data_IF_835851307538
#
_entry.id   IF_835851307538
#
_cell.length_a   1.000
_cell.length_b   1.000
_cell.length_c   1.000
_cell.angle_alpha   90.00
_cell.angle_beta   90.00
_cell.angle_gamma   90.00
#
_symmetry.space_group_name_H-M   'P 1'
#
loop_
_entity.id
_entity.type
_entity.pdbx_description
1 polymer ?
#
# COMPACT_ATOMS: atom_id res chain seq x y z
N UNK A 1 -49.62 -19.43 -22.81
CA UNK A 1 -48.54 -20.70 -22.91
C UNK A 1 -47.39 -20.42 -22.60
N UNK A 2 -46.65 -19.91 -21.96
CA UNK A 2 -45.57 -19.46 -22.17
C UNK A 2 -44.18 -19.81 -20.60
N UNK A 3 -44.70 -20.55 -19.70
CA UNK A 3 -44.01 -20.68 -18.32
C UNK A 3 -44.31 -22.53 -17.95
N UNK A 4 -44.86 -23.15 -18.72
CA UNK A 4 -44.16 -24.79 -18.50
C UNK A 4 -43.67 -25.28 -19.13
N UNK A 5 -42.87 -24.29 -20.13
CA UNK A 5 -41.61 -25.53 -20.96
C UNK A 5 -40.46 -24.88 -19.82
N UNK A 6 -40.71 -23.82 -19.57
CA UNK A 6 -39.27 -23.16 -18.74
C UNK A 6 -38.73 -24.47 -17.16
N UNK A 7 -39.53 -25.17 -17.03
CA UNK A 7 -39.18 -26.17 -15.78
C UNK A 7 -38.88 -27.32 -16.30
N UNK A 8 -38.67 -27.64 -17.83
CA UNK A 8 -39.10 -28.88 -17.66
C UNK A 8 -38.20 -29.99 -17.34
N UNK A 9 -38.70 -30.80 -16.71
CA UNK A 9 -37.85 -31.75 -15.77
C UNK A 9 -36.50 -32.65 -16.63
N UNK A 10 -36.67 -32.55 -17.77
CA UNK A 10 -35.56 -32.96 -18.41
C UNK A 10 -34.24 -32.00 -18.47
N UNK A 11 -34.51 -30.78 -18.52
CA UNK A 11 -33.61 -30.11 -18.32
C UNK A 11 -32.96 -29.37 -16.87
N UNK A 12 -33.61 -29.74 -16.11
CA UNK A 12 -33.60 -29.70 -14.63
C UNK A 12 -32.51 -31.07 -14.33
N UNK A 13 -33.20 -32.35 -15.00
CA UNK A 13 -32.35 -33.29 -14.57
C UNK A 13 -30.51 -33.16 -15.60
N UNK A 14 -30.68 -32.56 -16.38
CA UNK A 14 -29.44 -32.88 -17.49
C UNK A 14 -28.36 -31.11 -16.72
N UNK A 15 -28.94 -30.21 -16.00
CA UNK A 15 -28.34 -29.27 -15.59
C UNK A 15 -27.79 -29.85 -14.06
N UNK A 16 -28.41 -30.59 -13.39
CA UNK A 16 -28.45 -31.47 -11.60
C UNK A 16 -27.72 -32.48 -12.27
N UNK A 17 -27.09 -32.98 -13.45
CA UNK A 17 -26.84 -34.41 -13.60
C UNK A 17 -24.59 -33.62 -13.28
N UNK A 18 -24.15 -34.96 -12.69
CA UNK A 18 -22.64 -34.82 -12.68
C UNK A 18 -22.16 -34.76 -14.24
N UNK A 19 -22.69 -35.11 -15.34
CA UNK A 19 -22.15 -35.14 -16.34
C UNK A 19 -21.61 -33.30 -16.34
N UNK A 20 -23.26 -32.82 -16.20
CA UNK A 20 -23.17 -31.48 -16.68
C UNK A 20 -21.96 -30.88 -15.19
N UNK A 21 -22.12 -30.79 -14.48
CA UNK A 21 -20.85 -30.53 -12.95
C UNK A 21 -19.86 -30.83 -13.49
N UNK A 22 -19.24 -31.95 -14.00
CA UNK A 22 -17.81 -32.33 -14.62
C UNK A 22 -17.54 -31.49 -15.53
N UNK A 23 -18.14 -31.11 -16.49
CA UNK A 23 -17.75 -29.87 -17.87
C UNK A 23 -17.42 -29.06 -17.69
N UNK A 24 -18.46 -27.88 -16.34
CA UNK A 24 -18.39 -27.16 -16.04
C UNK A 24 -17.18 -26.54 -15.33
N UNK A 25 -16.82 -27.81 -14.40
CA UNK A 25 -15.65 -27.67 -13.45
C UNK A 25 -14.37 -27.58 -14.57
N UNK A 26 -14.62 -28.70 -15.65
CA UNK A 26 -13.15 -28.10 -16.99
C UNK A 26 -13.42 -27.29 -17.62
N UNK A 27 -14.48 -26.60 -17.75
CA UNK A 27 -14.11 -25.10 -18.54
C UNK A 27 -14.19 -24.21 -17.62
N UNK A 28 -14.80 -24.10 -16.30
CA UNK A 28 -13.97 -23.26 -15.49
C UNK A 28 -12.49 -23.09 -14.99
N UNK A 29 -12.15 -24.20 -14.53
CA UNK A 29 -10.93 -24.45 -14.54
C UNK A 29 -9.88 -23.93 -15.63
N UNK A 30 -10.36 -24.56 -16.76
CA UNK A 30 -9.56 -24.03 -18.25
C UNK A 30 -9.77 -22.44 -18.37
N UNK A 31 -10.86 -21.91 -18.22
CA UNK A 31 -10.94 -20.35 -18.30
C UNK A 31 -10.11 -19.82 -17.15
N UNK A 32 -9.93 -20.38 -16.27
CA UNK A 32 -9.02 -19.73 -14.80
C UNK A 32 -7.45 -20.02 -14.83
N UNK A 33 -7.16 -20.87 -15.56
CA UNK A 33 -5.87 -21.13 -16.32
C UNK A 33 -5.09 -22.19 -14.65
N UNK A 34 -6.46 -23.09 -14.17
CA UNK A 34 -6.33 -24.56 -13.09
C UNK A 34 -5.97 -25.72 -13.92
N UNK A 35 -5.49 -26.30 -13.13
CA UNK A 35 -5.31 -28.16 -13.82
C UNK A 35 -6.87 -28.71 -13.99
N UNK A 36 -7.59 -28.26 -12.67
CA UNK A 36 -8.94 -28.78 -11.77
C UNK A 36 -9.11 -27.72 -11.45
N UNK A 37 -10.57 -27.86 -11.00
CA UNK A 37 -11.72 -27.52 -10.19
C UNK A 37 -12.90 -28.19 -9.84
N UNK A 38 -13.28 -27.90 -8.56
CA UNK A 38 -14.31 -28.92 -8.20
C UNK A 38 -15.67 -27.88 -7.99
N UNK A 39 -16.68 -28.36 -8.28
CA UNK A 39 -18.04 -27.64 -7.84
C UNK A 39 -19.02 -28.75 -6.94
N UNK A 40 -19.54 -27.76 -5.86
CA UNK A 40 -20.48 -28.78 -5.50
C UNK A 40 -21.68 -28.89 -5.96
N UNK A 41 -22.36 -30.01 -5.49
CA UNK A 41 -23.49 -29.78 -6.57
C UNK A 41 -24.17 -29.01 -6.91
N UNK A 42 -24.68 -28.75 -8.39
CA UNK A 42 -25.01 -27.72 -8.95
C UNK A 42 -27.00 -28.03 -8.83
N UNK A 43 -27.77 -27.24 -8.25
CA UNK A 43 -29.53 -27.53 -8.35
C UNK A 43 -29.47 -26.56 -8.74
N UNK A 44 -31.36 -26.86 -9.71
CA UNK A 44 -31.96 -25.63 -10.19
C UNK A 44 -32.99 -24.82 -9.15
N UNK A 45 -32.39 -23.31 -9.13
CA UNK A 45 -33.96 -23.38 -8.33
C UNK A 45 -34.74 -22.44 -8.91
N UNK A 46 -34.55 -22.23 -9.90
CA UNK A 46 -35.62 -21.23 -10.93
C UNK A 46 -35.66 -21.86 -12.46
N UNK A 47 -36.41 -21.25 -13.45
CA UNK A 47 -36.51 -21.46 -14.30
C UNK A 47 -35.51 -20.52 -15.22
N UNK A 48 -34.74 -20.36 -14.72
CA UNK A 48 -33.38 -19.03 -15.02
C UNK A 48 -32.50 -18.89 -14.30
N UNK A 49 -32.16 -20.20 -13.24
CA UNK A 49 -31.08 -19.73 -11.76
C UNK A 49 -30.86 -21.18 -11.71
N UNK A 50 -29.85 -21.30 -11.21
CA UNK A 50 -28.88 -22.27 -10.66
C UNK A 50 -28.21 -22.33 -9.84
N UNK A 51 -27.75 -22.91 -8.53
CA UNK A 51 -27.02 -22.64 -7.24
C UNK A 51 -26.15 -23.84 -7.12
N UNK A 52 -24.75 -23.13 -6.93
CA UNK A 52 -24.03 -24.88 -5.88
C UNK A 52 -23.40 -23.71 -4.93
N UNK A 53 -23.35 -24.85 -3.66
CA UNK A 53 -22.71 -24.33 -3.08
C UNK A 53 -21.09 -23.47 -2.67
N UNK A 54 -20.79 -24.47 -3.25
CA UNK A 54 -19.00 -24.34 -3.39
C UNK A 54 -18.39 -24.34 -4.66
N UNK A 55 -17.50 -23.61 -4.99
CA UNK A 55 -16.51 -23.92 -6.18
C UNK A 55 -15.08 -23.88 -5.96
N UNK A 56 -14.20 -24.73 -5.97
CA UNK A 56 -12.62 -24.62 -5.61
C UNK A 56 -11.60 -24.94 -6.36
N UNK A 57 -10.68 -24.33 -6.69
CA UNK A 57 -9.82 -24.22 -7.45
C UNK A 57 -8.28 -24.57 -6.83
N UNK A 58 -7.29 -25.06 -7.18
CA UNK A 58 -5.77 -24.65 -6.69
C UNK A 58 -4.43 -25.30 -7.91
N UNK A 59 -3.70 -24.76 -7.08
CA UNK A 59 -1.98 -24.91 -7.75
C UNK A 59 -2.51 -24.43 -9.48
N UNK A 60 -3.26 -23.35 -9.44
CA UNK A 60 -3.16 -22.45 -10.50
C UNK A 60 -1.71 -22.49 -11.18
N UNK A 61 -1.92 -22.47 -12.58
CA UNK A 61 -0.91 -22.03 -13.57
C UNK A 61 -0.23 -20.98 -14.03
N UNK A 62 -1.15 -19.65 -13.78
CA UNK A 62 -0.86 -18.32 -13.76
C UNK A 62 -0.63 -17.72 -12.96
N UNK A 63 -1.82 -15.81 -13.07
CA UNK A 63 -1.70 -14.98 -12.53
C UNK A 63 -2.79 -15.46 -11.18
N UNK A 64 -3.39 -16.95 -10.72
CA UNK A 64 -4.21 -17.28 -9.82
C UNK A 64 -3.51 -18.41 -9.30
N UNK A 65 -3.45 -18.70 -8.27
CA UNK A 65 -2.52 -19.85 -7.62
C UNK A 65 -4.19 -20.66 -6.82
N UNK A 66 -5.08 -19.91 -6.56
CA UNK A 66 -6.28 -20.37 -5.38
C UNK A 66 -7.21 -19.25 -5.52
N UNK A 67 -8.75 -20.67 -5.51
CA UNK A 67 -9.78 -20.10 -5.49
C UNK A 67 -10.63 -20.58 -4.68
N UNK A 68 -11.43 -20.28 -3.87
CA UNK A 68 -12.37 -20.55 -3.36
C UNK A 68 -13.69 -19.86 -3.15
N UNK A 69 -14.68 -19.91 -4.04
CA UNK A 69 -16.20 -19.23 -4.07
C UNK A 69 -17.20 -20.21 -3.33
N UNK A 70 -17.96 -19.34 -2.52
CA UNK A 70 -18.83 -20.08 -1.65
C UNK A 70 -20.40 -19.23 -2.17
N UNK A 71 -21.45 -20.10 -1.63
CA UNK A 71 -23.24 -19.18 -2.21
C UNK A 71 -22.99 -19.10 -3.47
N UNK A 72 -22.54 -19.56 -4.86
CA UNK A 72 -22.46 -19.52 -6.32
C UNK A 72 -24.28 -19.44 -6.90
N UNK A 73 -24.78 -18.62 -6.76
CA UNK A 73 -26.14 -18.40 -7.77
C UNK A 73 -25.64 -17.70 -9.02
N UNK A 74 -26.01 -18.63 -10.14
CA UNK A 74 -25.69 -18.13 -11.57
C UNK A 74 -27.53 -18.14 -12.31
N UNK A 75 -27.44 -16.99 -13.41
CA UNK A 75 -28.98 -16.25 -13.71
C UNK A 75 -28.51 -16.65 -15.07
N UNK A 76 -28.92 -17.88 -15.71
CA UNK A 76 -28.65 -18.32 -17.38
C UNK A 76 -29.75 -18.40 -18.05
N UNK A 77 -29.16 -18.09 -19.45
CA UNK A 77 -30.46 -18.41 -20.88
C UNK A 77 -30.72 -19.70 -20.98
N UNK A 78 -31.53 -20.38 -20.82
CA UNK A 78 -31.95 -21.88 -21.13
C UNK A 78 -31.73 -22.19 -22.71
N UNK A 79 -32.44 -21.21 -23.22
CA UNK A 79 -32.36 -21.37 -24.84
C UNK A 79 -30.34 -21.33 -25.40
N UNK A 80 -29.66 -20.87 -24.38
CA UNK A 80 -28.31 -20.56 -24.42
C UNK A 80 -27.70 -21.76 -24.73
N UNK A 81 -28.45 -22.76 -23.87
CA UNK A 81 -27.92 -24.13 -23.75
C UNK A 81 -28.26 -25.08 -24.38
N UNK A 82 -29.42 -24.92 -25.49
CA UNK A 82 -29.81 -25.87 -26.86
C UNK A 82 -28.85 -25.66 -28.05
N UNK A 83 -28.42 -24.19 -28.24
CA UNK A 83 -27.85 -23.85 -29.15
C UNK A 83 -26.23 -23.20 -28.84
N UNK A 84 -25.53 -24.07 -27.81
CA UNK A 84 -24.23 -24.07 -27.37
C UNK A 84 -23.57 -22.83 -27.10
N UNK A 85 -24.50 -21.93 -26.59
CA UNK A 85 -24.09 -20.56 -25.93
C UNK A 85 -24.45 -20.83 -24.79
N UNK A 86 -23.26 -20.42 -23.58
CA UNK A 86 -23.49 -20.26 -22.20
C UNK A 86 -23.47 -18.63 -21.85
N UNK A 87 -24.79 -18.21 -21.84
CA UNK A 87 -25.20 -17.10 -21.83
C UNK A 87 -25.41 -16.39 -20.16
N UNK A 88 -24.19 -16.00 -19.65
CA UNK A 88 -25.11 -15.52 -17.71
C UNK A 88 -24.85 -14.22 -17.35
N UNK A 89 -26.10 -13.73 -17.55
CA UNK A 89 -26.49 -12.77 -17.02
C UNK A 89 -26.13 -11.95 -16.17
N UNK A 90 -25.70 -12.75 -15.03
CA UNK A 90 -25.61 -12.37 -13.58
C UNK A 90 -25.03 -13.60 -12.83
N UNK A 91 -23.93 -13.49 -12.57
CA UNK A 91 -23.32 -14.32 -11.40
C UNK A 91 -22.78 -14.12 -10.00
N UNK A 92 -23.60 -14.18 -9.01
CA UNK A 92 -23.53 -13.62 -8.08
C UNK A 92 -23.01 -14.86 -6.93
N UNK A 93 -22.22 -14.21 -6.20
CA UNK A 93 -20.93 -14.97 -5.05
C UNK A 93 -21.19 -14.95 -3.38
N UNK A 94 -21.43 -14.79 -2.49
CA UNK A 94 -21.53 -14.50 -1.38
C UNK A 94 -20.85 -14.73 -0.74
N UNK A 95 -19.29 -15.45 -1.31
CA UNK A 95 -17.94 -15.06 -0.46
C UNK A 95 -17.43 -15.53 -1.04
N UNK A 96 -15.64 -15.33 -1.44
CA UNK A 96 -15.20 -15.86 -2.01
C UNK A 96 -13.61 -15.88 -1.26
N UNK A 97 -12.62 -16.24 -1.95
CA UNK A 97 -10.91 -15.97 -1.58
C UNK A 97 -10.50 -16.29 -2.91
N UNK A 98 -9.80 -15.67 -3.34
CA UNK A 98 -8.72 -15.69 -4.65
C UNK A 98 -7.28 -15.34 -4.21
N UNK A 99 -6.04 -16.38 -4.35
CA UNK A 99 -4.87 -15.63 -4.08
C UNK A 99 -4.25 -15.29 -5.74
N UNK A 100 -3.68 -14.23 -5.87
CA UNK A 100 -2.29 -14.09 -6.64
C UNK A 100 -1.39 -14.18 -6.80
N UNK A 101 -0.64 -14.07 -7.75
CA UNK A 101 1.12 -14.57 -7.86
C UNK A 101 1.39 -13.74 -8.89
N UNK A 102 2.41 -13.21 -9.26
CA UNK A 102 3.44 -12.43 -9.82
C UNK A 102 4.34 -13.90 -10.47
N UNK A 103 3.78 -14.09 -12.08
CA UNK A 103 4.30 -15.11 -13.17
C UNK A 103 4.48 -13.99 -14.27
N UNK A 104 6.36 -14.98 -14.85
CA UNK A 104 6.33 -14.15 -16.15
C UNK A 104 5.37 -14.69 -17.12
N UNK A 105 4.71 -14.16 -17.94
CA UNK A 105 4.08 -14.46 -19.45
C UNK A 105 4.93 -15.17 -20.20
N UNK A 106 5.13 -16.15 -20.15
CA UNK A 106 5.62 -16.81 -21.44
C UNK A 106 4.68 -16.99 -22.28
N UNK A 107 4.70 -16.33 -23.84
CA UNK A 107 3.42 -16.64 -24.64
C UNK A 107 3.69 -18.16 -25.06
N UNK A 108 2.86 -19.06 -24.58
CA UNK A 108 2.70 -20.43 -25.61
C UNK A 108 0.81 -20.76 -26.00
N UNK A 109 1.06 -21.02 -27.34
CA UNK A 109 0.66 -21.17 -28.23
C UNK A 109 -0.68 -22.09 -27.84
N UNK A 110 -1.98 -21.41 -28.43
CA UNK A 110 -3.39 -22.31 -28.18
C UNK A 110 -3.72 -23.61 -28.11
N UNK A 111 -2.93 -24.34 -27.27
CA UNK A 111 -3.43 -26.08 -28.03
C UNK A 111 -4.47 -26.03 -28.48
N UNK A 112 -4.63 -26.68 -29.86
CA UNK A 112 -5.40 -27.24 -30.55
C UNK A 112 -6.64 -27.69 -29.89
N UNK A 113 -7.88 -27.88 -30.10
CA UNK A 113 -9.09 -27.70 -29.50
C UNK A 113 -9.17 -29.54 -29.86
N UNK A 114 -9.12 -30.53 -28.21
CA UNK A 114 -9.78 -31.87 -28.81
C UNK A 114 -10.82 -32.26 -29.76
N UNK A 115 -10.65 -33.30 -29.86
CA UNK A 115 -12.04 -33.77 -31.15
C UNK A 115 -13.56 -34.20 -30.39
N UNK A 116 -13.46 -34.05 -28.84
CA UNK A 116 -15.04 -33.61 -28.27
C UNK A 116 -15.52 -32.36 -28.05
N UNK A 117 -14.79 -31.60 -28.46
CA UNK A 117 -15.17 -29.92 -28.22
C UNK A 117 -16.42 -29.72 -28.86
N UNK A 118 -16.86 -30.95 -29.97
CA UNK A 118 -18.08 -30.46 -30.17
C UNK A 118 -19.32 -30.47 -29.16
N UNK A 119 -19.28 -31.38 -27.96
CA UNK A 119 -19.82 -31.16 -27.00
C UNK A 119 -20.04 -30.25 -26.08
N UNK A 120 -19.32 -29.08 -25.99
CA UNK A 120 -18.99 -27.82 -25.40
C UNK A 120 -19.48 -26.97 -25.55
N UNK A 121 -19.92 -25.66 -24.96
CA UNK A 121 -20.24 -24.20 -25.17
C UNK A 121 -18.87 -24.11 -26.04
N UNK A 122 -19.64 -23.40 -27.64
CA UNK A 122 -18.58 -22.26 -28.55
C UNK A 122 -18.03 -20.82 -27.69
N UNK A 123 -18.57 -20.45 -26.91
CA UNK A 123 -18.27 -19.20 -26.13
C UNK A 123 -18.91 -19.15 -24.73
N UNK A 124 -18.49 -18.65 -23.34
CA UNK A 124 -19.29 -18.38 -22.44
C UNK A 124 -19.18 -16.35 -22.78
N UNK A 125 -20.75 -15.98 -22.51
CA UNK A 125 -20.92 -14.88 -22.58
C UNK A 125 -21.25 -14.58 -21.13
N UNK A 126 -20.63 -13.80 -20.36
CA UNK A 126 -20.69 -12.81 -19.17
C UNK A 126 -21.30 -11.51 -19.19
N UNK A 127 -22.21 -11.31 -18.33
CA UNK A 127 -22.72 -9.85 -18.32
C UNK A 127 -22.19 -9.21 -17.25
N UNK A 128 -21.85 -9.71 -16.19
CA UNK A 128 -21.63 -9.10 -14.58
C UNK A 128 -21.10 -10.34 -13.47
N UNK A 129 -20.56 -10.44 -12.61
CA UNK A 129 -20.29 -11.33 -11.48
C UNK A 129 -19.93 -10.17 -10.15
N UNK A 130 -20.65 -10.82 -9.08
CA UNK A 130 -21.11 -9.63 -7.92
C UNK A 130 -20.64 -10.39 -6.74
N UNK A 131 -19.24 -10.23 -6.24
CA UNK A 131 -19.25 -10.69 -5.06
C UNK A 131 -19.43 -9.92 -3.88
N UNK A 132 -20.16 -10.46 -2.73
CA UNK A 132 -20.48 -10.04 -1.81
C UNK A 132 -19.51 -9.42 -0.64
N UNK A 133 -18.36 -10.52 -0.42
CA UNK A 133 -17.66 -10.57 0.50
C UNK A 133 -15.92 -11.10 -0.18
N UNK A 134 -15.45 -10.55 -0.80
CA UNK A 134 -14.17 -11.30 -1.63
C UNK A 134 -13.07 -10.90 -0.85
N UNK A 135 -12.17 -11.84 -0.54
CA UNK A 135 -10.64 -11.72 -0.23
C UNK A 135 -9.79 -11.98 -1.77
N UNK A 136 -9.14 -10.74 -1.74
CA UNK A 136 -7.92 -10.78 -2.58
C UNK A 136 -6.84 -10.91 -2.42
N UNK A 137 -5.87 -11.81 -2.26
CA UNK A 137 -4.51 -11.56 -1.86
C UNK A 137 -3.29 -12.28 -2.30
N UNK A 138 -2.37 -11.70 -1.90
CA UNK A 138 -0.83 -11.95 -2.77
C UNK A 138 0.07 -11.83 -1.63
N UNK A 139 1.53 -12.35 -1.66
CA UNK A 139 2.70 -12.32 -1.00
C UNK A 139 3.19 -11.05 -1.20
N UNK A 140 3.69 -10.25 -0.37
CA UNK A 140 4.72 -9.22 -0.33
C UNK A 140 5.86 -9.04 0.83
N UNK A 141 7.09 -9.02 0.44
CA UNK A 141 7.96 -9.70 1.25
C UNK A 141 7.73 -10.89 2.19
N UNK A 142 7.51 -12.00 1.48
CA UNK A 142 6.70 -13.12 2.20
C UNK A 142 5.93 -13.31 3.00
N UNK A 143 5.10 -11.91 3.38
CA UNK A 143 3.95 -11.59 4.26
C UNK A 143 2.58 -11.79 3.18
N UNK A 144 1.46 -12.40 4.02
CA UNK A 144 0.47 -12.46 3.07
C UNK A 144 -0.20 -10.54 3.52
N UNK A 145 -0.64 -10.57 2.22
CA UNK A 145 -1.25 -9.21 1.52
C UNK A 145 -2.39 -9.28 0.76
N UNK A 146 -2.91 -8.09 1.19
CA UNK A 146 -5.01 -8.46 0.21
C UNK A 146 -5.88 -6.97 0.63
N UNK A 147 -6.74 -7.18 0.06
CA UNK A 147 -7.85 -6.40 -0.20
C UNK A 147 -8.76 -8.01 0.84
N UNK A 148 -9.46 -7.49 2.11
CA UNK A 148 -10.53 -8.34 2.46
C UNK A 148 -11.41 -8.00 3.25
N UNK A 149 -12.59 -8.68 2.88
CA UNK A 149 -13.94 -8.48 2.87
C UNK A 149 -14.36 -7.59 1.86
N UNK A 150 -14.25 -7.08 0.53
CA UNK A 150 -14.27 -6.10 0.02
C UNK A 150 -15.62 -6.84 -1.05
N UNK A 151 -16.32 -5.51 -1.71
CA UNK A 151 -17.67 -6.05 -2.39
C UNK A 151 -16.79 -5.85 -3.49
N UNK A 152 -16.74 -7.12 -4.64
CA UNK A 152 -16.72 -7.08 -5.95
C UNK A 152 -17.13 -6.93 -7.43
N UNK A 153 -17.45 -6.13 -8.32
CA UNK A 153 -17.92 -6.44 -9.21
C UNK A 153 -17.22 -6.43 -10.27
N UNK A 154 -17.58 -7.31 -11.01
CA UNK A 154 -17.03 -7.29 -12.55
C UNK A 154 -17.75 -7.54 -13.56
N UNK A 155 -17.44 -6.33 -14.63
CA UNK A 155 -18.22 -6.19 -15.85
C UNK A 155 -17.26 -6.18 -17.01
N UNK A 156 -17.94 -7.09 -18.60
CA UNK A 156 -16.96 -6.83 -19.71
C UNK A 156 -16.50 -5.79 -19.62
N UNK A 157 -15.42 -5.54 -20.44
CA UNK A 157 -14.93 -4.57 -20.84
C UNK A 157 -14.49 -4.87 -22.57
N UNK A 158 -15.40 -4.80 -23.55
CA UNK A 158 -15.27 -5.92 -24.73
C UNK A 158 -14.42 -7.55 -24.79
N UNK A 159 -13.33 -7.25 -25.06
CA UNK A 159 -12.69 -8.71 -24.81
C UNK A 159 -11.73 -8.90 -23.23
N UNK A 160 -11.71 -7.81 -22.83
CA UNK A 160 -11.34 -7.90 -21.33
C UNK A 160 -12.89 -7.50 -20.25
N UNK A 161 -12.15 -6.82 -19.30
CA UNK A 161 -12.70 -6.94 -17.77
C UNK A 161 -12.62 -5.75 -17.15
N UNK A 162 -13.46 -5.23 -16.66
CA UNK A 162 -13.52 -3.96 -15.69
C UNK A 162 -13.97 -4.64 -14.01
N UNK A 163 -12.81 -4.47 -13.17
CA UNK A 163 -12.87 -4.39 -11.74
C UNK A 163 -13.26 -3.84 -11.11
N UNK A 164 -14.93 -3.81 -10.09
CA UNK A 164 -14.53 -2.56 -9.08
C UNK A 164 -14.50 -3.05 -7.77
N UNK A 165 -14.00 -2.62 -7.15
CA UNK A 165 -14.07 -3.21 -5.74
C UNK A 165 -14.41 -2.18 -4.43
N UNK A 166 -15.21 -2.51 -3.62
CA UNK A 166 -15.60 -1.17 -2.88
C UNK A 166 -15.37 -1.65 -1.11
N UNK A 167 -15.60 -1.20 -0.47
CA UNK A 167 -15.61 -1.77 1.16
C UNK A 167 -14.63 -2.63 1.57
N UNK A 168 -14.49 -2.82 2.68
CA UNK A 168 -13.32 -4.17 2.99
C UNK A 168 -11.79 -3.07 3.53
N UNK A 169 -10.92 -3.90 3.62
CA UNK A 169 -9.53 -3.40 4.42
C UNK A 169 -8.35 -4.29 3.48
N UNK A 170 -7.19 -3.11 3.14
CA UNK A 170 -6.49 -3.79 2.66
C UNK A 170 -5.35 -3.88 3.59
N UNK A 171 -4.80 -4.82 3.63
CA UNK A 171 -3.49 -5.14 4.49
C UNK A 171 -2.55 -5.49 4.07
N UNK A 172 -1.08 -5.24 3.96
CA UNK A 172 0.38 -5.46 3.95
C UNK A 172 1.22 -5.33 4.79
N UNK A 173 2.33 -6.02 4.57
CA UNK A 173 3.32 -5.13 5.09
C UNK A 173 4.35 -3.92 5.16
N UNK A 174 4.61 -3.11 5.82
CA UNK A 174 4.83 -1.75 5.76
C UNK A 174 3.90 -1.03 6.00
N UNK A 175 2.79 -1.15 5.69
CA UNK A 175 1.36 0.27 5.71
C UNK A 175 0.19 -0.24 6.91
N UNK A 176 0.10 0.88 7.40
CA UNK A 176 -0.81 0.71 8.27
C UNK A 176 -1.97 -0.07 7.72
N UNK A 177 -3.44 -0.93 8.40
CA UNK A 177 -4.40 -0.97 7.74
C UNK A 177 -4.80 0.34 7.68
N UNK A 178 -5.86 -0.19 5.96
CA UNK A 178 -6.16 1.26 5.62
C UNK A 178 -7.75 0.50 4.83
N UNK A 179 -9.02 1.19 4.88
CA UNK A 179 -9.82 0.84 4.33
C UNK A 179 -9.91 1.32 3.16
N UNK A 180 -11.10 0.17 2.04
CA UNK A 180 -11.15 0.64 0.61
C UNK A 180 -12.42 1.26 0.61
N UNK A 181 -12.21 2.50 -0.02
CA UNK A 181 -13.65 2.87 0.18
C UNK A 181 -14.15 2.75 -1.54
N UNK A 182 -13.16 2.90 -2.84
CA UNK A 182 -13.19 1.92 -4.14
C UNK A 182 -12.11 2.09 -4.41
N UNK A 183 -11.94 0.89 -5.45
CA UNK A 183 -11.05 0.79 -6.47
C UNK A 183 -11.90 0.32 -7.86
N UNK A 184 -10.97 1.16 -8.92
CA UNK A 184 -11.37 0.99 -10.57
C UNK A 184 -10.31 0.37 -10.99
N UNK A 185 -10.45 -0.68 -11.72
CA UNK A 185 -9.15 -1.58 -12.36
C UNK A 185 -9.66 -1.88 -13.87
N UNK A 186 -9.04 -2.12 -14.94
CA UNK A 186 -9.49 -2.59 -16.10
C UNK A 186 -7.89 -2.94 -16.41
N UNK A 187 -7.88 -4.42 -16.34
CA UNK A 187 -6.90 -5.73 -16.39
C UNK A 187 -6.94 -6.19 -18.24
N UNK A 188 -6.45 -5.70 -19.30
CA UNK A 188 -6.10 -6.09 -20.58
C UNK A 188 -4.97 -7.04 -20.75
N UNK A 189 -5.22 -7.76 -21.83
CA UNK A 189 -3.56 -8.35 -22.52
C UNK A 189 -2.21 -7.87 -22.37
N UNK A 190 -2.58 -6.53 -22.60
CA UNK A 190 -1.37 -5.53 -22.50
C UNK A 190 -0.86 -4.46 -21.21
N UNK A 191 -1.95 -4.65 -20.39
CA UNK A 191 -2.07 -3.60 -19.50
C UNK A 191 -2.95 -3.72 -18.34
N UNK A 192 -2.37 -3.64 -17.25
CA UNK A 192 -3.09 -3.28 -16.05
C UNK A 192 -3.38 -1.53 -16.04
N UNK A 193 -4.25 -1.43 -15.60
CA UNK A 193 -4.92 0.14 -15.56
C UNK A 193 -5.51 0.34 -13.90
N UNK A 194 -4.95 1.40 -13.35
CA UNK A 194 -5.61 1.52 -11.92
C UNK A 194 -6.33 2.89 -12.40
N UNK A 195 -7.60 2.56 -12.97
CA UNK A 195 -8.16 3.85 -12.88
C UNK A 195 -8.02 4.95 -11.59
N UNK A 196 -8.56 4.18 -10.57
CA UNK A 196 -8.41 4.83 -8.70
C UNK A 196 -8.66 3.93 -8.20
N UNK A 197 -7.60 4.16 -7.37
CA UNK A 197 -8.10 3.43 -5.96
C UNK A 197 -8.07 4.80 -4.53
N UNK A 198 -9.45 4.89 -3.55
CA UNK A 198 -9.47 5.61 -2.69
C UNK A 198 -9.35 4.72 -1.41
N UNK A 199 -8.32 4.98 -0.58
CA UNK A 199 -8.24 4.12 0.42
C UNK A 199 -8.49 5.26 1.60
N UNK A 200 -8.76 4.77 2.89
CA UNK A 200 -8.95 6.02 3.88
C UNK A 200 -8.36 4.92 5.23
N UNK A 201 -7.44 6.04 6.50
CA UNK A 201 -7.37 5.67 8.13
C UNK A 201 -8.36 4.30 8.44
N UNK A 202 -9.85 5.27 7.73
CA UNK A 202 -10.72 3.88 8.83
C UNK A 202 -12.31 4.09 7.79
N UNK A 203 -12.74 3.32 8.16
CA UNK A 203 -14.43 3.63 7.31
C UNK A 203 -14.82 5.22 7.30
N UNK A 204 -14.89 5.95 8.62
CA UNK A 204 -15.29 6.76 9.02
C UNK A 204 -14.17 8.26 8.62
N UNK A 205 -13.47 7.78 8.43
CA UNK A 205 -12.18 9.56 8.83
C UNK A 205 -12.18 10.07 7.21
N UNK A 206 -11.55 11.34 7.29
CA UNK A 206 -11.82 11.83 6.84
C UNK A 206 -10.55 11.88 5.50
N UNK A 207 -9.50 11.82 6.20
CA UNK A 207 -8.03 11.27 5.36
C UNK A 207 -8.60 10.34 4.26
N UNK A 208 -7.51 10.63 3.21
CA UNK A 208 -7.84 9.63 2.12
C UNK A 208 -6.44 9.40 1.71
N UNK A 209 -6.31 8.54 0.66
CA UNK A 209 -5.22 7.91 -0.26
C UNK A 209 -5.69 7.82 -1.63
N UNK A 210 -5.99 8.67 -2.88
CA UNK A 210 -6.03 8.75 -3.96
C UNK A 210 -4.89 7.88 -4.39
N UNK A 211 -5.05 7.16 -5.20
CA UNK A 211 -4.25 6.79 -6.51
C UNK A 211 -4.66 6.54 -7.68
N UNK A 212 -4.03 6.05 -8.49
CA UNK A 212 -3.99 5.82 -10.45
C UNK A 212 -2.86 5.36 -11.04
N UNK A 213 -2.63 4.55 -11.92
CA UNK A 213 -1.20 4.45 -12.56
C UNK A 213 -1.76 2.82 -13.54
N UNK A 214 -0.66 2.99 -14.33
CA UNK A 214 -0.73 1.99 -15.52
C UNK A 214 0.53 0.64 -15.14
N UNK A 215 0.34 -0.27 -15.47
CA UNK A 215 1.34 -1.42 -15.41
C UNK A 215 1.42 -2.50 -16.38
N UNK A 216 2.35 -1.73 -17.51
CA UNK A 216 2.58 -3.45 -18.61
C UNK A 216 2.74 -4.31 -18.23
N UNK A 217 1.79 -5.42 -19.35
CA UNK A 217 2.27 -6.72 -19.05
C UNK A 217 2.69 -7.12 -20.44
N UNK A 218 3.20 -8.24 -20.48
CA UNK A 218 4.26 -8.95 -21.75
C UNK A 218 5.40 -8.17 -21.62
N UNK A 219 5.74 -7.94 -23.15
CA UNK A 219 6.70 -7.05 -23.80
C UNK A 219 7.00 -5.76 -23.36
N UNK A 220 5.89 -4.66 -22.88
CA UNK A 220 5.75 -3.81 -22.20
C UNK A 220 5.93 -3.99 -20.64
N UNK A 221 6.63 -3.65 -19.85
CA UNK A 221 6.74 -3.97 -18.39
C UNK A 221 6.83 -2.58 -17.69
N UNK A 222 6.46 -1.28 -18.39
CA UNK A 222 6.85 -0.02 -17.77
C UNK A 222 5.73 -0.03 -16.47
N UNK A 223 5.87 0.65 -15.71
CA UNK A 223 4.89 1.38 -14.32
C UNK A 223 5.11 2.53 -14.43
N UNK A 224 4.18 3.34 -13.72
CA UNK A 224 3.52 4.68 -13.75
C UNK A 224 2.40 4.99 -12.60
N UNK A 225 2.55 5.43 -11.93
CA UNK A 225 2.13 4.92 -10.18
C UNK A 225 1.97 6.97 -9.56
N UNK A 226 1.06 7.55 -9.68
CA UNK A 226 0.53 8.26 -9.36
C UNK A 226 -0.36 8.15 -7.62
N UNK A 227 0.13 8.93 -6.57
CA UNK A 227 -1.17 8.68 -5.44
C UNK A 227 -1.03 10.28 -4.73
N UNK A 228 -1.67 10.93 -4.19
CA UNK A 228 -2.19 11.80 -3.42
C UNK A 228 -2.35 11.02 -2.28
N UNK A 229 -2.38 12.16 -1.04
CA UNK A 229 -2.60 11.73 0.28
C UNK A 229 -2.94 13.15 0.99
N UNK A 230 -3.92 12.91 2.09
CA UNK A 230 -4.79 13.99 2.36
C UNK A 230 -5.09 13.77 3.60
N UNK A 231 -4.99 14.34 4.82
CA UNK A 231 -5.20 13.98 6.31
C UNK A 231 -4.57 13.09 6.76
N UNK A 232 -3.56 12.63 6.22
CA UNK A 232 -3.47 10.47 7.36
C UNK A 232 -2.81 11.16 8.02
N UNK A 233 -2.98 10.46 9.02
CA UNK A 233 -2.54 10.03 10.38
C UNK A 233 -1.16 9.58 10.33
N UNK A 234 -0.10 10.62 10.39
CA UNK A 234 1.09 10.09 10.60
C UNK A 234 2.02 8.45 11.32
N UNK A 235 1.00 8.61 12.90
CA UNK A 235 1.13 7.80 13.33
C UNK A 235 0.86 5.96 13.11
N UNK A 236 0.38 5.85 12.05
CA UNK A 236 0.34 4.77 11.65
C UNK A 236 1.34 4.31 11.05
N UNK A 237 2.48 4.78 10.33
CA UNK A 237 3.54 4.52 9.41
C UNK A 237 4.65 5.17 10.13
N UNK A 238 4.60 5.37 11.77
CA UNK A 238 6.25 5.45 12.32
C UNK A 238 6.36 4.27 12.58
N UNK A 239 7.88 3.97 12.85
CA UNK A 239 8.26 2.76 13.53
C UNK A 239 7.40 2.94 15.27
N UNK A 240 7.50 1.91 15.94
CA UNK A 240 6.68 1.41 17.33
C UNK A 240 7.38 2.36 18.51
N UNK A 241 8.95 2.58 17.96
CA UNK A 241 9.67 3.53 19.16
C UNK A 241 8.93 4.72 19.39
N UNK A 242 8.54 5.66 17.89
CA UNK A 242 8.27 6.58 17.71
C UNK A 242 6.37 7.31 17.74
N UNK A 243 5.64 6.07 17.42
CA UNK A 243 4.30 6.14 17.70
C UNK A 243 3.53 6.52 18.67
N UNK A 244 4.12 6.82 19.92
CA UNK A 244 3.33 7.64 21.05
C UNK A 244 4.20 9.14 21.38
N UNK A 245 5.34 9.42 20.51
CA UNK A 245 5.69 10.92 20.80
C UNK A 245 5.70 11.52 19.52
N UNK A 246 5.44 11.00 18.66
CA UNK A 246 4.91 12.06 17.08
C UNK A 246 3.44 11.69 16.84
N UNK A 247 2.62 12.98 16.32
CA UNK A 247 1.47 12.55 15.76
C UNK A 247 1.18 14.20 15.07
N UNK A 248 0.15 13.95 13.98
CA UNK A 248 -0.11 14.96 12.67
C UNK A 248 -0.55 14.09 12.01
N UNK A 249 -1.00 15.21 10.83
CA UNK A 249 -1.60 14.71 9.67
C UNK A 249 -1.05 14.83 8.28
N UNK A 250 -0.27 14.11 7.23
CA UNK A 250 0.41 14.13 6.62
C UNK A 250 -1.02 14.52 5.33
N UNK A 251 0.33 15.04 4.17
CA UNK A 251 -0.67 15.83 3.02
C UNK A 251 0.69 15.60 2.18
N UNK A 252 0.30 15.60 0.80
CA UNK A 252 1.08 15.56 -0.08
C UNK A 252 0.90 14.16 -1.74
N UNK A 253 2.20 13.72 -2.47
CA UNK A 253 1.62 13.00 -3.35
C UNK A 253 3.17 12.25 -3.36
N UNK A 254 3.20 11.26 -4.48
CA UNK A 254 4.69 10.29 -4.68
C UNK A 254 3.81 9.94 -6.43
N UNK A 255 4.77 10.25 -6.93
CA UNK A 255 4.85 9.95 -8.56
C UNK A 255 6.05 9.09 -8.56
N UNK A 256 5.75 7.42 -9.10
CA UNK A 256 6.47 6.76 -9.46
C UNK A 256 6.86 5.90 -10.51
N UNK A 257 7.85 6.10 -11.18
CA UNK A 257 7.93 5.35 -12.73
C UNK A 257 9.02 4.05 -12.19
N UNK A 258 8.78 3.20 -13.52
CA UNK A 258 9.93 2.06 -13.33
C UNK A 258 9.88 1.34 -15.04
N UNK A 259 10.95 1.40 -15.63
CA UNK A 259 10.92 0.19 -16.98
C UNK A 259 10.17 -0.91 -16.89
N UNK A 260 10.55 -1.41 -15.19
CA UNK A 260 10.03 -2.99 -14.69
C UNK A 260 9.24 -3.13 -13.66
N UNK A 261 8.52 -3.84 -13.10
CA UNK A 261 7.86 -3.99 -11.56
C UNK A 261 8.82 -4.44 -10.59
N UNK A 262 9.67 -4.59 -10.69
CA UNK A 262 11.24 -4.40 -10.09
C UNK A 262 11.68 -3.33 -9.54
N UNK A 263 11.64 -3.21 -8.13
CA UNK A 263 12.23 -1.84 -6.81
C UNK A 263 13.47 -1.20 -7.52
N UNK A 264 14.22 -2.36 -8.14
CA UNK A 264 15.75 -2.59 -8.43
C UNK A 264 15.48 -0.87 -9.98
N UNK A 265 14.58 -1.36 -10.89
CA UNK A 265 14.50 -0.32 -12.24
C UNK A 265 13.57 0.66 -12.12
N UNK A 266 13.18 0.68 -10.62
CA UNK A 266 11.87 1.86 -10.13
C UNK A 266 12.66 3.79 -9.70
N UNK A 267 12.06 4.03 -10.18
CA UNK A 267 12.55 5.80 -9.84
C UNK A 267 11.08 6.23 -9.19
N UNK A 268 11.63 7.65 -8.21
CA UNK A 268 10.18 8.40 -7.82
C UNK A 268 10.32 9.85 -7.53
N UNK A 269 9.49 10.14 -7.27
CA UNK A 269 9.30 11.36 -6.31
C UNK A 269 8.42 11.84 -5.44
N UNK A 270 8.28 12.61 -4.44
CA UNK A 270 7.48 12.80 -3.16
C UNK A 270 7.28 14.05 -2.72
N UNK A 271 6.48 14.56 -2.75
CA UNK A 271 5.88 15.42 -1.51
C UNK A 271 5.92 15.21 -0.17
N UNK A 272 5.95 15.57 1.31
CA UNK A 272 5.18 15.46 2.28
C UNK A 272 5.30 16.54 2.83
N UNK A 273 4.30 16.87 3.28
CA UNK A 273 3.52 18.17 4.42
C UNK A 273 3.11 17.19 5.46
N UNK A 274 3.25 18.01 7.12
CA UNK A 274 2.93 17.65 8.11
C UNK A 274 2.03 18.89 8.86
N UNK A 275 0.52 18.32 8.59
CA UNK A 275 -0.10 19.67 9.83
C UNK A 275 -0.25 19.12 10.84
N UNK A 276 -0.60 20.25 11.58
CA UNK A 276 -0.70 19.98 13.22
C UNK A 276 -0.27 18.57 14.00
N UNK A 277 1.26 19.26 13.64
CA UNK A 277 2.20 18.10 14.32
C UNK A 277 2.83 18.44 15.13
N UNK A 278 2.78 17.49 16.15
CA UNK A 278 2.80 17.55 17.63
C UNK A 278 4.04 16.11 18.23
N UNK A 279 5.58 16.60 18.83
CA UNK A 279 6.35 15.97 19.20
C UNK A 279 6.42 15.87 21.06
N UNK A 280 5.62 14.93 21.79
CA UNK A 280 5.46 14.96 22.98
C UNK A 280 6.49 13.76 23.11
N UNK A 281 6.87 13.80 24.93
CA UNK A 281 7.40 12.97 25.65
C UNK A 281 8.48 12.38 24.79
N UNK A 282 9.29 13.06 24.43
CA UNK A 282 10.75 12.22 23.85
C UNK A 282 12.14 12.24 24.45
N UNK A 283 12.48 11.63 25.26
CA UNK A 283 13.53 11.27 26.44
C UNK A 283 14.63 12.91 25.82
N UNK A 284 14.81 13.00 24.96
CA UNK A 284 15.70 14.31 24.53
C UNK A 284 15.78 15.38 24.69
N UNK A 285 14.01 15.94 24.83
CA UNK A 285 13.26 17.01 24.91
C UNK A 285 13.08 17.25 26.49
N UNK A 286 12.87 16.52 27.32
CA UNK A 286 12.46 16.39 28.88
C UNK A 286 14.11 17.39 29.62
N UNK A 287 15.26 16.11 28.45
CA UNK A 287 16.32 16.90 29.25
C UNK A 287 16.58 17.99 28.96
N UNK A 288 16.40 18.22 27.81
CA UNK A 288 16.56 19.96 27.08
C UNK A 288 15.77 20.87 28.16
N UNK A 289 14.57 20.34 28.54
CA UNK A 289 13.74 21.31 29.28
C UNK A 289 14.54 21.53 30.76
N UNK A 290 15.17 20.45 31.80
CA UNK A 290 16.16 20.84 32.38
C UNK A 290 17.34 21.44 32.40
N UNK A 291 17.94 21.72 31.22
CA UNK A 291 18.86 21.95 30.57
C UNK A 291 18.59 23.47 30.55
N UNK A 292 17.85 24.10 29.92
CA UNK A 292 17.47 25.35 28.56
C UNK A 292 16.62 26.22 30.17
N UNK A 293 16.27 25.52 31.29
CA UNK A 293 14.98 25.86 32.26
C UNK A 293 13.64 26.20 31.72
N UNK A 294 13.05 25.45 30.66
CA UNK A 294 11.73 25.95 29.93
C UNK A 294 11.40 25.04 29.34
N UNK A 295 10.21 24.90 30.24
CA UNK A 295 8.88 23.87 29.99
C UNK A 295 8.38 23.33 28.47
N UNK A 296 8.43 24.39 27.70
CA UNK A 296 8.06 24.56 26.63
C UNK A 296 8.89 23.53 25.47
N UNK A 297 9.75 22.98 26.03
CA UNK A 297 10.61 21.86 25.05
C UNK A 297 9.87 20.27 25.37
N UNK A 298 9.01 20.10 26.33
CA UNK A 298 8.28 18.66 26.80
C UNK A 298 7.25 18.95 25.46
N UNK A 299 6.59 19.85 24.98
CA UNK A 299 5.65 19.93 23.68
C UNK A 299 6.18 20.36 22.90
N UNK A 300 6.23 19.56 21.55
CA UNK A 300 7.03 20.76 20.24
C UNK A 300 5.41 20.82 19.45
N UNK A 301 5.25 22.59 18.99
CA UNK A 301 4.13 21.97 18.04
C UNK A 301 4.67 22.78 16.98
N UNK A 302 5.11 21.57 15.89
CA UNK A 302 5.39 22.11 14.75
C UNK A 302 4.60 23.18 13.90
N UNK A 303 5.03 24.23 13.42
CA UNK A 303 4.25 25.14 12.29
C UNK A 303 4.65 24.91 11.20
N UNK A 304 5.56 24.58 11.21
CA UNK A 304 6.30 23.92 9.72
C UNK A 304 6.45 22.55 9.68
N UNK A 305 6.49 21.52 8.48
CA UNK A 305 7.11 20.36 8.66
C UNK A 305 6.89 20.18 7.57
N UNK A 306 7.86 19.80 6.55
CA UNK A 306 7.73 19.90 5.02
C UNK A 306 8.99 18.93 4.52
N UNK A 307 9.11 18.44 3.55
CA UNK A 307 10.13 17.76 2.83
C UNK A 307 10.01 17.23 1.43
N UNK A 308 10.79 17.30 1.01
CA UNK A 308 10.90 16.55 -0.60
C UNK A 308 11.75 15.67 -0.24
N UNK A 309 11.41 14.36 -1.35
CA UNK A 309 12.15 13.12 -1.39
C UNK A 309 11.77 12.73 -3.13
N UNK A 310 13.10 12.20 -3.45
CA UNK A 310 13.19 11.51 -4.72
C UNK A 310 14.20 10.31 -4.72
N UNK A 311 14.13 9.31 -4.95
CA UNK A 311 14.35 8.13 -4.85
C UNK A 311 14.86 7.51 -6.80
N UNK A 312 15.99 6.76 -6.42
CA UNK A 312 16.00 5.92 -7.43
C UNK A 312 17.34 5.07 -7.18
N UNK A 313 16.90 3.56 -7.04
CA UNK A 313 17.25 2.48 -6.32
C UNK A 313 19.04 2.46 -6.85
N UNK A 314 19.46 2.50 -5.56
CA UNK A 314 19.68 2.04 -3.85
C UNK A 314 19.32 3.65 -3.40
N UNK A 315 19.73 4.77 -4.06
CA UNK A 315 19.73 6.03 -2.94
C UNK A 315 18.60 6.66 -3.17
N UNK A 316 18.67 7.08 -2.01
CA UNK A 316 17.43 8.40 -1.78
C UNK A 316 17.98 9.62 -1.53
N UNK A 317 17.31 10.82 -1.89
CA UNK A 317 17.73 12.06 -2.13
C UNK A 317 16.42 12.86 -0.99
N UNK A 318 16.72 13.64 0.28
CA UNK A 318 15.44 14.28 0.87
C UNK A 318 15.81 15.45 0.88
N UNK A 319 15.63 16.60 0.00
CA UNK A 319 15.83 17.96 0.05
C UNK A 319 14.15 18.87 0.39
N UNK A 320 14.70 20.13 0.66
CA UNK A 320 13.44 21.23 1.11
C UNK A 320 13.26 20.79 2.30
N UNK A 321 14.11 20.24 3.48
CA UNK A 321 13.60 19.84 4.40
C UNK A 321 13.41 21.20 5.37
N UNK A 322 12.24 20.96 6.09
CA UNK A 322 11.74 22.55 6.85
C UNK A 322 10.82 21.64 7.65
N UNK A 323 11.51 22.15 9.11
CA UNK A 323 10.68 21.92 10.31
C UNK A 323 10.92 23.07 11.24
N UNK A 324 9.84 23.05 11.39
CA UNK A 324 10.08 24.87 12.49
C UNK A 324 9.12 25.27 13.10
N UNK A 325 9.31 25.02 14.48
CA UNK A 325 8.24 25.93 15.76
C UNK A 325 8.87 27.58 15.54
N UNK A 326 7.72 28.02 15.37
CA UNK A 326 8.30 29.67 14.83
C UNK A 326 8.32 30.29 16.33
N UNK A 327 9.39 30.47 16.36
CA UNK A 327 10.22 31.45 17.76
C UNK A 327 10.94 30.46 18.57
N UNK A 328 10.93 29.03 18.37
CA UNK A 328 12.08 28.40 19.20
C UNK A 328 12.70 27.65 18.18
N UNK A 329 12.81 27.19 17.56
CA UNK A 329 14.16 26.12 16.39
C UNK A 329 12.85 26.58 15.01
N UNK A 330 14.35 26.35 14.00
CA UNK A 330 13.99 25.73 12.60
C UNK A 330 15.06 25.30 12.06
N UNK A 331 14.85 24.36 11.23
CA UNK A 331 15.82 23.09 10.97
C UNK A 331 14.95 23.03 9.30
N UNK A 332 16.44 24.27 8.53
CA UNK A 332 16.58 23.06 7.23
C UNK A 332 17.97 22.22 6.48
N UNK A 333 17.48 21.82 5.58
CA UNK A 333 18.57 21.51 4.97
C UNK A 333 18.34 19.93 3.76
N UNK A 334 19.23 19.53 3.46
CA UNK A 334 19.09 18.36 2.58
C UNK A 334 20.02 17.16 3.05
N UNK A 335 19.69 15.77 3.12
CA UNK A 335 20.31 14.28 3.54
C UNK A 335 19.88 13.08 2.42
N UNK A 336 21.47 12.62 1.91
CA UNK A 336 21.28 11.83 0.82
C UNK A 336 21.30 10.37 1.51
N UNK A 337 20.79 9.01 1.82
CA UNK A 337 20.78 7.83 1.59
C UNK A 337 20.97 7.13 0.70
N UNK A 338 22.25 6.60 0.69
CA UNK A 338 23.10 5.50 -0.24
C UNK A 338 22.99 3.87 0.24
N UNK A 339 22.23 2.79 -0.08
CA UNK A 339 22.89 1.79 0.20
C UNK A 339 23.23 1.72 2.27
N UNK A 340 22.08 2.54 2.58
CA UNK A 340 22.31 2.66 3.94
C UNK A 340 22.74 3.65 4.67
N UNK A 341 23.99 4.00 3.59
CA UNK A 341 24.92 5.07 4.57
C UNK A 341 24.34 6.72 4.00
N UNK A 342 24.40 7.33 5.20
CA UNK A 342 23.35 8.41 5.67
C UNK A 342 24.91 9.56 5.47
N UNK A 343 24.02 10.69 4.31
CA UNK A 343 25.22 11.84 4.40
C UNK A 343 24.38 12.99 4.39
N UNK A 344 24.84 14.37 4.59
CA UNK A 344 23.81 15.33 4.51
C UNK A 344 24.68 16.35 5.67
N UNK A 345 23.58 17.36 5.22
CA UNK A 345 23.83 18.92 5.85
C UNK A 345 22.74 19.66 6.12
N UNK A 346 22.32 19.45 7.99
CA UNK A 346 21.45 20.35 8.04
C UNK A 346 21.55 21.82 8.85
N UNK A 347 20.83 23.28 8.41
CA UNK A 347 20.94 24.25 9.01
C UNK A 347 19.94 24.14 10.37
N UNK A 348 20.57 24.60 11.82
CA UNK A 348 19.53 24.00 12.95
C UNK A 348 20.09 25.58 13.31
N UNK A 349 18.89 26.30 12.95
CA UNK A 349 18.37 27.85 13.74
C UNK A 349 17.79 27.83 14.97
N UNK A 350 18.28 28.22 16.00
CA UNK A 350 17.78 28.32 17.53
C UNK A 350 17.26 29.81 17.84
N UNK A 351 16.45 30.16 18.88
CA UNK A 351 16.22 31.65 19.28
C UNK A 351 17.33 31.22 19.89
N UNK A 352 17.56 32.89 20.18
CA UNK A 352 19.03 32.95 21.12
C UNK A 352 18.83 32.64 22.74
N UNK A 353 17.31 33.06 23.38
CA UNK A 353 16.73 32.79 24.80
C UNK A 353 17.22 31.94 25.14
N UNK A 354 16.67 30.49 23.98
CA UNK A 354 17.98 29.02 24.14
C UNK A 354 18.42 28.38 24.51
N UNK A 355 19.80 29.22 24.22
CA UNK A 355 20.96 28.96 24.17
C UNK A 355 21.53 29.51 25.20
N UNK A 356 20.84 30.50 25.96
CA UNK A 356 22.01 31.07 27.52
C UNK A 356 22.56 30.23 28.52
N UNK A 357 21.97 28.79 28.30
CA UNK A 357 22.49 27.91 29.26
C UNK A 357 23.95 27.36 28.09
N UNK A 358 24.41 27.28 27.35
CA UNK A 358 25.39 27.63 26.69
C UNK A 358 26.61 28.61 26.57
N UNK A 359 27.54 28.10 27.30
CA UNK A 359 28.80 29.33 27.20
C UNK A 359 29.24 29.54 25.97
N UNK A 360 29.44 30.16 25.43
CA UNK A 360 30.07 30.80 24.53
C UNK A 360 29.12 30.20 22.96
N UNK A 361 27.84 30.94 22.91
CA UNK A 361 26.85 30.15 22.14
C UNK A 361 27.40 30.43 20.38
N UNK A 362 27.88 31.42 20.57
CA UNK A 362 28.77 32.11 19.32
C UNK A 362 29.74 31.19 18.70
N UNK A 363 30.51 29.93 19.48
CA UNK A 363 31.53 29.43 18.96
C UNK A 363 31.10 28.19 18.04
N UNK A 364 29.64 27.79 18.52
CA UNK A 364 28.93 27.02 17.16
C UNK A 364 28.31 27.46 16.78
N UNK A 365 27.21 28.83 17.42
CA UNK A 365 25.98 28.97 16.06
C UNK A 365 26.61 30.24 16.09
N UNK A 366 27.07 31.04 15.02
CA UNK A 366 27.63 32.06 14.46
C UNK A 366 27.08 33.05 13.68
N UNK A 367 25.92 32.08 12.93
CA UNK A 367 25.17 33.25 12.21
C UNK A 367 23.90 33.19 12.77
N UNK A 368 23.54 34.80 12.85
CA UNK A 368 22.29 35.42 12.95
C UNK A 368 21.25 35.74 12.09
N UNK A 369 19.91 35.05 11.78
CA UNK A 369 19.02 35.21 10.72
C UNK A 369 17.87 34.75 11.39
N UNK A 370 16.81 35.50 11.52
CA UNK A 370 15.30 35.68 10.94
C UNK A 370 14.35 35.11 12.38
N UNK A 371 15.94 36.05 13.05
CA UNK A 371 15.47 35.80 14.93
C UNK A 371 16.24 34.49 15.12
N UNK A 372 16.71 34.05 14.55
CA UNK A 372 17.60 32.72 15.27
C UNK A 372 19.26 32.88 15.08
N UNK A 373 19.70 32.08 15.85
CA UNK A 373 21.22 31.87 15.36
C UNK A 373 20.92 30.36 15.31
N UNK A 374 22.11 30.39 13.67
CA UNK A 374 22.27 29.52 12.99
C UNK A 374 23.46 28.23 12.81
N UNK A 375 23.27 27.39 13.00
CA UNK A 375 24.98 26.22 13.28
C UNK A 375 24.33 25.51 11.93
N UNK A 376 25.60 25.15 11.14
CA UNK A 376 25.66 23.58 10.68
C UNK A 376 25.66 22.45 10.99
N UNK A 377 24.80 21.33 10.69
CA UNK A 377 25.32 20.32 11.94
C UNK A 377 25.44 19.04 10.54
N UNK A 378 26.73 18.48 10.24
CA UNK A 378 26.65 17.37 9.53
C UNK A 378 26.00 16.13 10.10
N UNK A 379 25.66 15.30 8.99
CA UNK A 379 25.10 14.00 9.10
C UNK A 379 25.91 12.92 8.69
N UNK A 380 26.49 12.06 9.45
CA UNK A 380 27.11 10.93 8.99
C UNK A 380 26.65 9.48 9.31
N UNK A 381 27.48 8.66 9.02
CA UNK A 381 27.04 6.93 9.62
C UNK A 381 26.33 6.30 8.97
N UNK A 382 25.00 5.46 9.18
CA UNK A 382 24.09 4.75 8.87
C UNK A 382 22.56 5.32 8.95
N UNK A 383 21.75 4.58 8.23
CA UNK A 383 20.38 4.96 8.74
C UNK A 383 20.24 3.98 10.13
N UNK A 384 20.63 3.07 10.37
CA UNK A 384 20.95 2.20 11.88
C UNK A 384 21.66 3.06 12.75
N UNK A 385 22.36 3.92 12.60
CA UNK A 385 23.50 4.50 13.34
C UNK A 385 24.12 5.48 12.96
N UNK A 386 22.92 7.01 12.79
CA UNK A 386 23.56 8.13 12.63
C UNK A 386 23.97 9.40 13.58
N UNK A 387 25.11 9.46 12.87
CA UNK A 387 26.48 10.07 13.68
C UNK A 387 26.17 11.29 13.38
N UNK A 388 26.64 12.89 14.18
CA UNK A 388 25.82 14.16 13.85
C UNK A 388 27.67 14.39 14.66
N UNK A 389 27.61 15.78 14.58
CA UNK A 389 28.87 16.57 15.15
C UNK A 389 28.70 17.83 15.68
N UNK A 390 27.34 18.06 16.22
CA UNK A 390 27.10 18.97 16.69
C UNK A 390 27.37 18.77 18.60
N UNK A 391 26.74 17.31 18.80
CA UNK A 391 27.26 17.11 20.01
C UNK A 391 28.32 16.58 20.61
N UNK A 392 29.61 16.78 19.81
CA UNK A 392 30.81 16.42 20.05
C UNK A 392 31.71 18.02 20.27
N UNK A 393 30.87 18.67 19.58
CA UNK A 393 31.04 20.35 19.50
C UNK A 393 30.50 21.13 20.60
N UNK A 394 29.47 21.29 20.99
CA UNK A 394 28.92 21.19 22.80
C UNK A 394 30.06 20.76 23.47
N UNK A 395 30.18 19.01 23.56
CA UNK A 395 31.45 18.91 24.57
C UNK A 395 32.14 19.29 24.66
N UNK A 396 33.19 19.68 23.82
CA UNK A 396 34.16 20.05 23.74
C UNK A 396 34.24 22.01 24.60
N UNK A 397 33.08 22.41 24.30
CA UNK A 397 33.14 23.80 24.89
C UNK A 397 32.99 23.90 26.64
N UNK A 398 31.99 22.54 27.11
CA UNK A 398 32.17 22.55 28.47
C UNK A 398 33.41 21.52 28.76
N UNK A 399 34.43 21.04 28.27
CA UNK A 399 35.59 20.40 28.47
C UNK A 399 36.30 21.76 29.01
N UNK A 400 36.11 23.10 28.27
CA UNK A 400 37.14 24.28 28.35
C UNK A 400 36.17 25.49 29.68
N UNK A 401 35.04 24.86 29.77
CA UNK A 401 34.09 24.83 31.04
C UNK A 401 33.34 24.20 32.28
N UNK A 402 34.39 23.85 33.59
CA UNK A 402 33.92 22.79 34.29
C UNK A 402 32.63 22.22 34.70
N UNK A 403 31.70 21.88 33.92
CA UNK A 403 30.44 21.76 34.18
C UNK A 403 30.07 19.91 34.28
N UNK A 404 30.82 18.83 35.25
CA UNK A 404 30.61 17.93 35.14
C UNK A 404 29.27 17.16 35.19
N UNK A 405 28.47 17.65 35.18
CA UNK A 405 26.75 17.46 34.72
C UNK A 405 25.94 17.42 33.77
N UNK A 406 26.86 18.59 33.19
CA UNK A 406 26.67 18.69 31.94
C UNK A 406 27.05 17.44 31.01
N UNK A 407 27.92 17.41 31.03
CA UNK A 407 28.93 16.28 30.31
C UNK A 407 28.13 14.87 29.97
N UNK A 408 27.29 14.51 31.35
CA UNK A 408 26.62 13.11 31.52
C UNK A 408 25.53 13.43 31.11
N UNK A 409 24.86 14.27 31.08
CA UNK A 409 23.55 14.61 30.12
C UNK A 409 23.83 14.54 28.70
N UNK A 410 24.95 14.92 27.96
CA UNK A 410 24.66 15.00 26.44
C UNK A 410 25.95 13.42 25.97
N UNK A 411 26.34 12.71 27.38
CA UNK A 411 26.48 11.57 26.71
C UNK A 411 25.53 10.51 26.71
N UNK A 412 24.60 11.09 27.69
CA UNK A 412 22.77 9.93 27.55
C UNK A 412 22.03 10.28 26.34
N UNK A 413 22.33 11.68 25.82
CA UNK A 413 21.62 11.83 24.52
C UNK A 413 22.28 11.30 23.32
N UNK A 414 23.91 11.14 23.57
CA UNK A 414 24.28 10.38 22.39
C UNK A 414 23.67 8.60 22.44
N UNK A 415 23.79 8.98 23.53
CA UNK A 415 23.62 6.97 23.82
C UNK A 415 21.89 6.62 23.76
N UNK A 416 21.09 7.77 23.63
CA UNK A 416 19.59 7.67 23.31
C UNK A 416 19.09 7.61 21.94
N UNK A 417 19.96 8.52 21.22
CA UNK A 417 20.53 8.99 19.80
C UNK A 417 20.77 7.37 18.94
N UNK A 418 21.34 6.75 19.80
CA UNK A 418 22.65 4.99 19.09
C UNK A 418 21.46 4.23 19.93
N UNK A 419 20.40 4.35 20.60
CA UNK A 419 19.35 3.43 20.85
C UNK A 419 17.59 3.61 20.40
N UNK A 420 17.63 4.60 19.70
CA UNK A 420 16.40 5.14 19.24
C UNK A 420 16.68 4.98 17.67
N UNK A 421 17.63 5.33 16.89
CA UNK A 421 18.27 5.37 15.51
C UNK A 421 18.50 3.82 15.36
N UNK A 422 19.17 3.30 16.48
CA UNK A 422 19.56 1.52 15.89
C UNK A 422 18.60 0.82 15.44
N UNK A 423 18.86 -0.07 14.28
CA UNK A 423 17.52 -0.67 13.88
C UNK A 423 17.99 -2.33 15.30
N UNK A 424 16.73 -2.80 14.79
CA UNK A 424 16.62 -4.16 15.35
C UNK A 424 16.28 -4.83 13.72
#
# INVERSE_FOLDING_TARGET
MGTIVFFSPLITHYIESSAFRVGMEKETAKGLHFPAGHYSAIRRTSPLTAQAESFDASNGERALTFVDARGITARFDPWGVLIRQWRFSEIHVGSGEVEIQIYQANPEETPSKPWFALFLPNRVYLKRIEADRANVTWRFRGERAGFFGTRLLITPHGRDFDYVATGGNLKMALLPELYLRRVDVLITKAALTLHNIDLAPGERSEGNVHGEGTAGIGKNRSIEFNTNFDRMPIRGWLPDKWKKHLNGSAFGGVHWTGATPKLEDSSGEGLLHVEDARADNLPFLEKLTELAHERSFEHLELTDCSLNFTWRYPGIEIKDIALEEKGKFRVEGAISIDRRALRGAIQLGVARKYLDWLPGPEEIFSRQQGGYIWTTVHLSGTIDQPEQDLSPRIIELFKESPGAYLQLLLRQFEDWLKETFGGD
#
